data_IF_391361690737
#
_entry.id   IF_391361690737
#
_cell.length_a   1.000
_cell.length_b   1.000
_cell.length_c   1.000
_cell.angle_alpha   90.00
_cell.angle_beta   90.00
_cell.angle_gamma   90.00
#
_symmetry.space_group_name_H-M   'P 1'
#
loop_
_entity.id
_entity.type
_entity.pdbx_description
1 polymer ?
#
# COMPACT_ATOMS: atom_id res chain seq x y z
N UNK A 1 -12.46 -15.35 -7.75
CA UNK A 1 -13.71 -14.57 -8.19
C UNK A 1 -12.93 -13.30 -7.93
N UNK A 2 -12.89 -13.18 -9.23
CA UNK A 2 -12.04 -11.04 -9.24
C UNK A 2 -13.78 -10.43 -9.45
N UNK A 3 -14.16 -9.27 -8.46
CA UNK A 3 -14.52 -8.09 -8.89
C UNK A 3 -14.11 -7.08 -9.81
N UNK A 4 -14.83 -6.87 -10.81
CA UNK A 4 -14.29 -5.55 -11.72
C UNK A 4 -14.89 -4.72 -10.99
N UNK A 5 -14.48 -3.38 -11.14
CA UNK A 5 -15.10 -2.11 -11.05
C UNK A 5 -16.28 -1.87 -11.34
N UNK A 6 -17.05 -3.05 -12.56
CA UNK A 6 -18.66 -2.41 -12.31
C UNK A 6 -19.43 -3.35 -11.27
N UNK A 7 -18.61 -4.16 -10.44
CA UNK A 7 -19.60 -4.93 -9.44
C UNK A 7 -19.05 -4.02 -8.15
N UNK A 8 -18.39 -3.25 -7.73
CA UNK A 8 -18.13 -1.98 -6.73
C UNK A 8 -19.17 -0.81 -7.01
N UNK A 9 -19.28 -0.84 -7.93
CA UNK A 9 -20.51 0.84 -9.05
C UNK A 9 -21.57 -0.31 -8.29
N UNK A 10 -22.20 -1.46 -8.74
CA UNK A 10 -23.66 -2.04 -8.74
C UNK A 10 -23.59 -2.19 -7.11
N UNK A 11 -22.66 -2.76 -5.95
CA UNK A 11 -23.18 -2.67 -5.17
C UNK A 11 -23.30 -1.07 -4.37
N UNK A 12 -22.81 -0.46 -4.52
CA UNK A 12 -23.10 1.30 -4.03
C UNK A 12 -24.13 1.83 -4.12
N UNK A 13 -25.08 0.81 -4.72
CA UNK A 13 -26.48 0.99 -4.88
C UNK A 13 -27.31 2.33 -5.61
N UNK A 14 -26.01 2.99 -5.91
CA UNK A 14 -26.18 4.19 -7.47
C UNK A 14 -25.87 3.55 -8.33
N UNK A 15 -26.70 2.73 -8.94
CA UNK A 15 -26.91 2.42 -10.66
C UNK A 15 -26.98 3.37 -11.80
N UNK A 16 -26.51 4.47 -11.31
CA UNK A 16 -26.47 5.35 -12.83
C UNK A 16 -25.21 5.57 -13.16
N UNK A 17 -24.50 5.58 -14.18
CA UNK A 17 -23.36 6.52 -15.20
C UNK A 17 -22.97 7.81 -15.41
N UNK A 18 -24.76 8.23 -15.13
CA UNK A 18 -25.00 9.47 -15.03
C UNK A 18 -24.43 10.14 -13.32
N UNK A 19 -24.58 9.37 -12.18
CA UNK A 19 -24.01 9.63 -10.73
C UNK A 19 -22.54 9.78 -10.75
N UNK A 20 -22.01 8.93 -11.98
CA UNK A 20 -20.57 8.70 -11.58
C UNK A 20 -19.93 9.51 -12.61
N UNK A 21 -20.60 10.41 -13.49
CA UNK A 21 -20.10 11.19 -14.61
C UNK A 21 -20.42 12.66 -13.81
N UNK A 22 -21.30 12.57 -13.10
CA UNK A 22 -21.78 14.07 -12.51
C UNK A 22 -20.90 14.46 -11.44
N UNK A 23 -20.51 13.48 -10.39
CA UNK A 23 -19.61 13.61 -9.45
C UNK A 23 -18.08 13.67 -9.94
N UNK A 24 -17.87 12.58 -11.00
CA UNK A 24 -16.80 12.05 -10.92
C UNK A 24 -15.99 12.45 -12.38
N UNK A 25 -16.89 12.75 -13.35
CA UNK A 25 -16.39 13.06 -14.70
C UNK A 25 -16.66 11.70 -15.37
N UNK A 26 -15.66 10.73 -15.13
CA UNK A 26 -15.66 9.59 -15.65
C UNK A 26 -15.13 8.37 -14.86
N UNK A 27 -15.17 6.63 -14.89
CA UNK A 27 -14.56 5.82 -13.89
C UNK A 27 -12.88 6.18 -13.64
N UNK A 28 -12.36 6.83 -14.90
CA UNK A 28 -11.30 7.37 -14.38
C UNK A 28 -10.81 8.17 -13.06
N UNK A 29 -11.99 9.30 -13.14
CA UNK A 29 -11.97 10.16 -12.03
C UNK A 29 -12.20 9.78 -10.97
N UNK A 30 -13.23 8.51 -10.88
CA UNK A 30 -13.69 7.52 -9.76
C UNK A 30 -12.66 7.15 -9.15
N UNK A 31 -12.00 6.05 -10.02
CA UNK A 31 -10.49 5.34 -9.38
C UNK A 31 -9.36 6.37 -8.86
N UNK A 32 -9.33 8.10 -9.76
CA UNK A 32 -8.17 9.07 -9.01
C UNK A 32 -8.85 9.08 -7.29
N UNK A 33 -10.24 9.58 -7.45
CA UNK A 33 -10.98 9.57 -6.18
C UNK A 33 -10.53 9.15 -5.22
N UNK A 34 -10.65 7.57 -5.14
CA UNK A 34 -10.61 6.75 -4.52
C UNK A 34 -9.09 6.46 -3.96
N UNK A 35 -8.26 6.24 -5.13
CA UNK A 35 -6.31 6.21 -4.85
C UNK A 35 -6.18 7.37 -4.30
N UNK A 36 -6.78 9.05 -4.38
CA UNK A 36 -6.38 10.24 -3.25
C UNK A 36 -6.08 9.58 -2.11
N UNK A 37 -8.08 9.34 -1.56
CA UNK A 37 -8.55 9.13 -0.38
C UNK A 37 -7.78 8.36 0.47
N UNK A 38 -7.69 6.87 -0.40
CA UNK A 38 -6.63 6.18 0.29
C UNK A 38 -5.26 6.54 0.81
N UNK A 39 -4.78 7.41 -0.37
CA UNK A 39 -3.48 8.11 0.28
C UNK A 39 -3.42 9.07 1.06
N UNK A 40 -4.44 10.02 1.00
CA UNK A 40 -4.27 10.79 1.64
C UNK A 40 -4.36 10.34 3.33
N UNK A 41 -5.33 9.30 3.29
CA UNK A 41 -5.15 8.60 5.04
C UNK A 41 -4.01 8.01 5.36
N UNK A 42 -3.05 7.77 4.82
CA UNK A 42 -1.79 7.62 5.55
C UNK A 42 -0.66 8.79 5.65
N UNK A 43 -1.34 9.51 5.12
CA UNK A 43 -0.02 10.88 4.79
C UNK A 43 0.68 11.53 6.21
N UNK A 44 -0.76 11.70 7.52
CA UNK A 44 -0.32 11.98 8.43
C UNK A 44 0.22 11.03 9.27
N UNK A 45 0.07 9.98 9.04
CA UNK A 45 1.15 8.67 9.89
C UNK A 45 2.43 9.08 9.42
N UNK A 46 2.56 8.98 8.03
CA UNK A 46 3.90 8.87 7.30
C UNK A 46 4.80 10.47 7.91
N UNK A 47 4.14 11.21 8.03
CA UNK A 47 4.55 12.63 8.44
C UNK A 47 5.05 12.64 9.79
N UNK A 48 4.15 11.94 10.68
CA UNK A 48 4.53 11.24 12.25
C UNK A 48 6.13 10.73 12.45
N UNK A 49 5.98 9.68 11.15
CA UNK A 49 7.26 8.98 11.47
C UNK A 49 8.69 9.28 10.85
N UNK A 50 8.80 9.94 10.22
CA UNK A 50 9.40 11.26 9.59
C UNK A 50 10.16 11.87 11.00
N UNK A 51 8.66 12.60 11.37
CA UNK A 51 9.29 13.60 12.31
C UNK A 51 9.48 12.95 13.88
N UNK A 52 9.60 11.71 13.75
CA UNK A 52 9.86 10.94 14.86
C UNK A 52 11.57 10.30 14.64
N UNK A 53 11.65 10.37 13.63
CA UNK A 53 13.11 9.81 12.64
C UNK A 53 14.06 11.25 12.99
N UNK A 54 13.51 12.50 12.94
CA UNK A 54 13.97 13.76 12.67
C UNK A 54 14.54 14.24 14.26
N UNK A 55 13.37 13.90 15.15
CA UNK A 55 13.60 13.51 16.57
C UNK A 55 14.73 13.12 17.54
N UNK A 56 14.80 11.78 16.88
CA UNK A 56 16.34 11.06 17.21
C UNK A 56 17.28 11.70 16.53
N UNK A 57 17.55 12.48 15.70
CA UNK A 57 18.88 12.99 15.14
C UNK A 57 18.56 12.50 13.86
N UNK A 58 17.93 11.46 13.14
CA UNK A 58 18.12 10.67 12.10
C UNK A 58 17.55 11.56 11.20
N UNK A 59 18.28 11.78 10.00
CA UNK A 59 17.96 12.68 8.56
C UNK A 59 17.27 11.76 7.48
N UNK A 60 16.25 12.15 7.25
CA UNK A 60 15.27 11.04 5.88
C UNK A 60 16.10 11.86 4.96
N UNK A 61 16.90 10.92 4.26
CA UNK A 61 17.25 11.39 2.83
C UNK A 61 18.20 10.25 2.55
N UNK A 62 18.58 10.16 1.09
CA UNK A 62 18.54 9.00 0.07
C UNK A 62 20.38 8.27 0.85
N UNK A 63 20.29 8.62 1.47
CA UNK A 63 21.38 8.08 2.29
C UNK A 63 21.45 7.15 3.50
N UNK A 64 20.60 7.03 3.66
CA UNK A 64 19.24 6.49 5.08
C UNK A 64 19.34 5.18 4.42
N UNK A 65 19.86 4.16 5.33
CA UNK A 65 19.98 2.54 4.63
C UNK A 65 18.61 2.20 4.33
N UNK A 66 18.48 1.52 3.16
CA UNK A 66 17.58 0.74 2.27
C UNK A 66 16.29 0.45 3.35
N UNK A 67 16.99 -0.53 4.36
CA UNK A 67 15.67 -1.36 5.29
C UNK A 67 15.22 -0.08 5.68
N UNK A 68 15.61 0.97 6.37
CA UNK A 68 14.75 1.73 7.15
C UNK A 68 13.69 2.77 5.93
N UNK A 69 14.69 2.92 5.14
CA UNK A 69 13.56 3.87 3.70
C UNK A 69 12.34 2.57 3.34
N UNK A 70 12.80 1.65 3.03
CA UNK A 70 11.83 0.26 2.91
C UNK A 70 10.83 0.30 3.91
N UNK A 71 11.33 -0.08 5.17
CA UNK A 71 10.10 0.36 6.36
C UNK A 71 9.16 1.55 6.34
N UNK A 72 9.93 2.86 6.19
CA UNK A 72 8.78 4.04 6.10
C UNK A 72 7.60 4.18 4.83
N UNK A 73 8.39 3.01 3.69
CA UNK A 73 7.10 3.31 2.32
C UNK A 73 6.03 1.69 3.19
N UNK A 74 6.79 0.41 3.97
CA UNK A 74 5.57 -0.54 3.89
C UNK A 74 5.21 -0.13 4.73
N UNK A 75 5.04 0.09 6.14
CA UNK A 75 4.60 -0.21 7.02
C UNK A 75 3.00 0.90 7.07
N UNK A 76 2.80 2.05 6.97
CA UNK A 76 1.92 2.59 6.55
C UNK A 76 0.43 2.38 5.74
N UNK A 77 1.47 1.20 4.47
CA UNK A 77 0.77 1.26 3.34
C UNK A 77 -0.40 -0.74 4.16
N UNK A 78 0.50 -1.12 4.93
CA UNK A 78 -0.19 -2.15 5.69
C UNK A 78 -0.97 -1.99 6.62
N UNK A 79 -0.59 -0.85 7.79
CA UNK A 79 -1.55 -0.19 8.73
C UNK A 79 -3.08 0.01 8.16
N UNK A 80 -3.03 0.33 6.79
CA UNK A 80 -4.59 0.75 6.32
C UNK A 80 -5.45 -0.79 6.60
N UNK A 81 -4.65 -1.57 6.71
CA UNK A 81 -5.82 -3.28 6.43
C UNK A 81 -6.26 -3.97 7.97
N UNK A 82 -5.60 -2.88 8.70
CA UNK A 82 -6.89 -2.45 10.29
C UNK A 82 -8.26 -2.01 9.92
N UNK A 83 -8.05 -1.22 9.04
CA UNK A 83 -9.44 -0.69 8.99
C UNK A 83 -10.21 -1.17 7.43
N UNK A 84 -11.58 -1.58 8.03
CA UNK A 84 -12.48 -1.66 6.65
C UNK A 84 -12.31 -1.05 5.16
N UNK A 85 -12.11 0.18 5.51
CA UNK A 85 -12.22 0.92 4.02
C UNK A 85 -10.47 0.38 3.64
N UNK A 86 -10.04 0.33 4.40
CA UNK A 86 -8.70 0.08 3.90
C UNK A 86 -7.93 -1.29 3.18
N UNK A 87 -8.62 -2.12 3.56
CA UNK A 87 -8.72 -3.38 2.79
C UNK A 87 -9.34 -3.49 1.91
N UNK A 88 -10.75 -2.29 1.26
CA UNK A 88 -11.23 -2.15 0.18
C UNK A 88 -10.77 -1.60 -0.82
N UNK A 89 -9.67 -0.37 -0.12
CA UNK A 89 -8.65 0.39 -0.64
C UNK A 89 -7.84 -0.71 -1.92
N UNK A 90 -7.04 -1.03 -0.94
CA UNK A 90 -6.00 -2.72 -1.09
C UNK A 90 -6.36 -3.22 -2.17
N UNK A 91 -7.76 -4.09 -2.33
CA UNK A 91 -8.18 -4.94 -3.03
C UNK A 91 -8.46 -4.48 -4.60
N UNK A 92 -8.89 -3.33 -3.84
CA UNK A 92 -9.15 -2.33 -5.72
C UNK A 92 -7.50 -1.71 -6.04
N UNK A 93 -6.40 -1.91 -5.32
CA UNK A 93 -5.42 -1.08 -5.80
C UNK A 93 -4.66 -2.43 -6.47
N UNK A 94 -4.97 -3.81 -5.78
CA UNK A 94 -4.16 -4.78 -6.24
C UNK A 94 -5.51 -5.45 -7.50
N UNK A 95 -6.41 -4.95 -8.19
CA UNK A 95 -6.92 -5.35 -8.91
C UNK A 95 -6.68 -4.49 -10.40
N UNK A 96 -5.97 -3.29 -10.19
CA UNK A 96 -6.19 -2.15 -11.20
C UNK A 96 -4.93 -2.96 -12.07
N UNK A 97 -3.56 -3.81 -11.16
CA UNK A 97 -2.54 -4.45 -11.51
C UNK A 97 -1.18 -3.49 -11.90
N UNK A 98 -0.09 -3.54 -11.81
CA UNK A 98 1.25 -2.71 -12.31
C UNK A 98 1.30 -2.35 -14.00
N UNK A 99 0.51 -2.87 -14.55
CA UNK A 99 1.34 -2.81 -15.89
C UNK A 99 0.80 -2.57 -16.72
N UNK A 100 -0.18 -1.09 -16.44
CA UNK A 100 -0.18 -0.25 -17.36
C UNK A 100 0.19 1.44 -17.43
N UNK A 101 0.54 2.16 -18.94
CA UNK A 101 1.38 3.40 -19.31
C UNK A 101 0.41 4.21 -18.63
N UNK A 102 -1.03 4.03 -18.55
CA UNK A 102 -2.36 5.24 -18.03
C UNK A 102 -2.13 5.01 -16.54
N UNK A 103 -1.83 4.24 -16.27
CA UNK A 103 -2.05 3.95 -13.92
C UNK A 103 -0.79 4.48 -13.68
N UNK A 104 0.27 4.07 -14.57
CA UNK A 104 1.52 4.99 -14.14
C UNK A 104 1.19 6.44 -14.16
N UNK A 105 0.56 6.78 -15.01
CA UNK A 105 0.51 8.67 -15.22
C UNK A 105 -0.34 8.83 -13.86
N UNK A 106 -1.61 8.17 -14.06
CA UNK A 106 -2.59 8.20 -12.62
C UNK A 106 -2.06 8.05 -11.41
N UNK A 107 -0.77 6.93 -11.19
CA UNK A 107 -0.29 6.83 -9.45
C UNK A 107 1.01 8.04 -9.30
N UNK A 108 1.57 8.83 -10.12
CA UNK A 108 2.17 9.89 -10.47
C UNK A 108 1.14 11.10 -9.88
N UNK A 109 0.22 11.15 -10.40
CA UNK A 109 -0.82 11.84 -10.72
C UNK A 109 -1.13 12.03 -9.03
N UNK A 110 -1.40 11.12 -8.56
CA UNK A 110 -2.50 11.28 -7.54
C UNK A 110 -1.33 11.28 -6.07
N UNK A 111 0.16 11.09 -6.34
CA UNK A 111 1.13 10.75 -5.78
C UNK A 111 1.92 12.34 -5.64
N UNK A 112 1.47 12.94 -6.57
CA UNK A 112 2.23 14.04 -6.52
C UNK A 112 1.39 15.09 -4.94
N UNK A 113 2.81 15.94 -4.45
CA UNK A 113 2.63 16.64 -3.33
C UNK A 113 2.45 15.75 -1.90
N UNK A 114 2.99 14.40 -2.21
CA UNK A 114 2.86 13.62 -0.40
C UNK A 114 4.10 13.11 -0.39
N UNK A 115 4.25 13.00 0.92
CA UNK A 115 5.15 11.89 1.55
C UNK A 115 5.59 10.86 0.98
N UNK A 116 4.52 9.98 0.64
CA UNK A 116 4.57 8.64 0.13
C UNK A 116 5.42 8.85 -1.34
N UNK A 117 5.22 10.14 -2.22
CA UNK A 117 6.42 9.86 -3.57
C UNK A 117 7.55 10.40 -2.94
N UNK A 118 8.22 11.12 -2.00
CA UNK A 118 9.16 11.65 -1.43
C UNK A 118 10.36 10.46 -0.78
N UNK A 119 9.16 9.68 -0.08
CA UNK A 119 9.79 8.19 0.66
C UNK A 119 10.13 6.64 -0.53
N UNK A 120 9.52 7.65 -1.37
CA UNK A 120 9.58 5.78 -2.89
C UNK A 120 10.97 6.77 -3.84
N UNK A 121 10.82 7.72 -4.06
CA UNK A 121 12.43 8.51 -4.66
C UNK A 121 13.39 8.91 -3.94
N UNK A 122 13.54 8.67 -2.74
CA UNK A 122 14.61 8.62 -1.80
C UNK A 122 15.06 7.16 -1.95
N UNK A 123 13.77 5.88 -2.08
CA UNK A 123 14.47 4.47 -2.00
C UNK A 123 15.16 4.48 -3.10
N UNK A 124 14.56 4.54 -4.10
CA UNK A 124 14.87 4.68 -4.89
C UNK A 124 16.48 5.41 -5.94
N UNK A 125 17.01 6.74 -4.97
CA UNK A 125 18.07 6.89 -5.17
C UNK A 125 18.89 6.06 -4.51
N UNK A 126 18.50 5.86 -3.57
CA UNK A 126 19.29 5.44 -2.23
C UNK A 126 20.15 3.84 -3.06
N UNK A 127 19.18 3.23 -3.38
CA UNK A 127 19.61 1.73 -4.53
C UNK A 127 19.84 2.13 -5.81
N UNK A 128 20.07 3.52 -6.17
CA UNK A 128 20.33 3.89 -7.73
C UNK A 128 21.77 3.88 -7.33
N UNK A 129 22.09 4.36 -6.29
CA UNK A 129 23.54 5.31 -5.95
C UNK A 129 24.12 3.81 -5.45
N UNK A 130 23.91 2.47 -5.31
CA UNK A 130 24.47 1.24 -4.74
C UNK A 130 24.72 0.42 -5.44
N UNK A 131 23.46 0.34 -6.57
CA UNK A 131 23.70 -0.41 -7.75
C UNK A 131 23.90 -0.29 -9.13
N UNK A 132 23.81 1.34 -9.09
CA UNK A 132 23.45 1.86 -10.69
C UNK A 132 21.91 2.10 -11.17
N UNK A 133 21.78 2.84 -11.98
CA UNK A 133 19.95 3.49 -12.07
C UNK A 133 18.88 2.38 -12.76
N UNK A 134 19.52 1.87 -13.80
CA UNK A 134 18.79 0.31 -14.25
C UNK A 134 18.44 -0.72 -13.56
N UNK A 135 19.76 -1.43 -13.02
CA UNK A 135 19.46 -2.25 -12.17
C UNK A 135 18.73 -1.71 -10.81
N UNK A 136 18.38 -0.55 -10.33
CA UNK A 136 18.29 -0.42 -9.47
C UNK A 136 16.30 0.13 -9.48
N UNK A 137 16.54 0.29 -10.96
CA UNK A 137 14.31 0.73 -11.25
C UNK A 137 13.86 -0.94 -11.03
N UNK A 138 15.12 -1.10 -11.65
CA UNK A 138 14.10 -3.03 -12.05
C UNK A 138 13.97 -3.49 -10.47
N UNK A 139 14.36 -3.34 -9.39
CA UNK A 139 14.92 -3.52 -8.11
C UNK A 139 13.37 -2.96 -7.61
N UNK A 140 13.27 -1.57 -7.48
CA UNK A 140 11.78 -1.19 -7.54
C UNK A 140 10.75 -1.43 -8.22
N UNK A 141 10.60 -1.68 -9.03
CA UNK A 141 9.64 -2.12 -9.78
C UNK A 141 9.01 -3.54 -8.72
N UNK A 142 9.83 -4.57 -9.07
CA UNK A 142 9.65 -6.11 -7.96
C UNK A 142 9.29 -5.75 -6.90
N UNK A 143 10.03 -4.96 -6.38
CA UNK A 143 9.30 -4.69 -5.31
C UNK A 143 8.11 -3.81 -4.93
N UNK A 144 7.43 -2.96 -5.79
CA UNK A 144 6.38 -2.89 -5.62
C UNK A 144 5.04 -3.86 -5.54
N UNK A 145 5.69 -4.53 -7.00
CA UNK A 145 4.83 -5.76 -7.27
C UNK A 145 4.67 -6.82 -6.59
N UNK A 146 5.84 -6.56 -5.42
CA UNK A 146 5.84 -7.70 -4.69
C UNK A 146 4.73 -7.33 -3.39
N UNK A 147 5.13 -5.91 -3.19
CA UNK A 147 4.29 -5.11 -1.67
C UNK A 147 2.56 -5.69 -1.88
N UNK A 148 2.48 -5.02 -3.32
CA UNK A 148 1.04 -4.85 -3.66
C UNK A 148 0.07 -6.39 -3.36
N UNK A 149 1.21 -7.33 -4.34
CA UNK A 149 1.05 -8.75 -4.18
C UNK A 149 0.02 -9.08 -3.05
N UNK A 150 1.22 -8.91 -2.46
CA UNK A 150 1.38 -9.27 -0.58
C UNK A 150 -0.13 -9.22 0.10
N UNK A 151 0.06 -7.32 0.17
CA UNK A 151 -1.17 -6.80 0.69
C UNK A 151 -2.25 -7.42 0.03
N UNK A 152 -2.34 -7.55 -1.42
CA UNK A 152 -3.72 -7.95 -1.82
C UNK A 152 -3.86 -9.00 -1.27
N UNK A 153 -3.21 -9.75 -1.22
CA UNK A 153 -3.41 -11.31 -0.48
C UNK A 153 -4.30 -11.10 0.83
N UNK A 154 -2.90 -10.66 1.53
CA UNK A 154 -3.98 -10.71 3.22
C UNK A 154 -5.28 -9.80 2.99
N UNK A 155 -5.45 -8.69 2.17
CA UNK A 155 -6.67 -8.01 2.38
C UNK A 155 -8.01 -9.08 2.02
N UNK A 156 -7.71 -9.98 0.76
CA UNK A 156 -8.49 -10.82 0.91
C UNK A 156 -8.69 -11.92 1.28
N UNK A 157 -7.66 -12.08 2.14
CA UNK A 157 -7.86 -13.36 3.89
C UNK A 157 -8.69 -12.84 4.65
N UNK A 158 -8.36 -11.09 4.83
CA UNK A 158 -9.38 -10.45 6.02
C UNK A 158 -10.97 -10.57 5.65
N UNK A 159 -11.25 -9.87 4.22
CA UNK A 159 -12.16 -9.77 3.61
C UNK A 159 -12.95 -11.21 3.27
N UNK A 160 -12.34 -12.34 3.38
CA UNK A 160 -12.63 -14.00 3.67
C UNK A 160 -13.41 -14.11 5.05
N UNK A 161 -12.91 -13.65 6.15
CA UNK A 161 -13.03 -13.93 7.21
C UNK A 161 -13.85 -13.41 7.85
N UNK A 162 -14.58 -12.05 7.48
CA UNK A 162 -15.29 -11.00 7.61
C UNK A 162 -16.82 -11.74 6.65
N UNK A 163 -16.57 -12.17 5.89
CA UNK A 163 -17.60 -12.92 4.76
C UNK A 163 -18.09 -14.04 5.63
N UNK A 164 -17.05 -15.39 6.10
CA UNK A 164 -17.73 -16.70 6.84
C UNK A 164 -18.19 -16.18 8.32
N UNK A 165 -17.81 -14.83 8.69
CA UNK A 165 -18.55 -14.78 10.27
C UNK A 165 -19.47 -13.83 10.04
N UNK A 166 -19.97 -13.33 9.49
CA UNK A 166 -21.23 -12.24 9.16
C UNK A 166 -22.42 -12.65 9.84
N UNK A 167 -23.02 -12.33 11.10
CA UNK A 167 -23.65 -11.60 11.27
C UNK A 167 -23.30 -10.06 11.27
N UNK A 168 -24.37 -9.52 11.31
CA UNK A 168 -24.19 -7.84 10.94
C UNK A 168 -23.46 -7.05 11.75
N UNK A 169 -22.43 -7.77 12.31
CA UNK A 169 -21.28 -7.36 13.71
C UNK A 169 -20.45 -6.71 12.97
N UNK A 170 -20.20 -5.19 13.51
CA UNK A 170 -18.61 -4.80 12.88
C UNK A 170 -17.38 -5.39 13.79
N UNK A 171 -16.53 -5.98 13.28
CA UNK A 171 -15.35 -6.46 14.07
C UNK A 171 -14.39 -5.57 14.55
N UNK A 172 -13.99 -5.19 15.44
CA UNK A 172 -12.58 -4.57 15.57
C UNK A 172 -11.50 -5.35 15.30
N UNK A 173 -10.68 -4.50 15.18
CA UNK A 173 -9.16 -5.00 14.45
C UNK A 173 -8.33 -6.17 15.27
N UNK A 174 -9.01 -6.21 16.73
CA UNK A 174 -7.97 -7.32 17.36
C UNK A 174 -9.23 -9.04 17.18
N UNK A 175 -10.30 -8.80 17.40
CA UNK A 175 -11.15 -10.00 16.90
C UNK A 175 -10.71 -10.56 15.36
N UNK A 176 -10.52 -9.21 14.69
CA UNK A 176 -10.21 -9.57 12.97
C UNK A 176 -8.75 -10.44 12.91
N UNK A 177 -7.41 -9.97 13.80
CA UNK A 177 -6.24 -10.66 14.34
C UNK A 177 -6.63 -12.01 14.97
N UNK A 178 -7.73 -12.31 15.66
CA UNK A 178 -7.77 -14.04 16.64
C UNK A 178 -8.21 -14.51 15.50
N UNK A 179 -9.25 -14.20 14.37
CA UNK A 179 -9.82 -14.82 13.35
C UNK A 179 -8.82 -15.32 12.66
N UNK A 180 -8.26 -14.74 12.43
CA UNK A 180 -6.41 -14.80 11.67
C UNK A 180 -5.74 -15.37 11.78
N UNK A 181 -5.69 -15.88 13.39
CA UNK A 181 -4.90 -16.90 13.74
C UNK A 181 -5.20 -17.80 14.25
N UNK A 182 -6.77 -17.98 14.35
CA UNK A 182 -7.48 -19.10 14.45
C UNK A 182 -7.63 -20.33 12.61
N UNK A 183 -7.32 -18.87 11.99
CA UNK A 183 -7.33 -19.84 10.59
C UNK A 183 -5.64 -20.48 10.22
N UNK A 184 -4.97 -20.01 10.83
CA UNK A 184 -3.31 -20.10 10.65
C UNK A 184 -2.68 -18.87 9.91
N UNK A 185 -3.24 -17.76 10.09
CA UNK A 185 -2.79 -16.70 9.58
C UNK A 185 -1.89 -15.97 10.54
N UNK A 186 -0.99 -14.96 10.31
CA UNK A 186 -0.54 -14.54 11.03
C UNK A 186 -1.29 -13.33 11.53
N UNK A 187 -1.06 -12.81 13.32
CA UNK A 187 -1.23 -11.62 13.57
C UNK A 187 -1.23 -9.98 12.41
N UNK A 188 -1.96 -9.36 12.69
CA UNK A 188 -1.37 -8.29 11.95
C UNK A 188 0.17 -7.45 11.96
N UNK A 189 0.51 -7.34 13.23
CA UNK A 189 1.82 -6.92 13.54
C UNK A 189 2.99 -8.07 13.35
N UNK A 190 2.77 -9.13 12.78
CA UNK A 190 3.49 -10.29 12.85
C UNK A 190 3.57 -10.39 11.28
N UNK A 191 2.48 -10.03 10.51
CA UNK A 191 2.36 -10.11 8.94
C UNK A 191 3.53 -8.92 9.02
N UNK A 192 2.80 -7.31 9.54
CA UNK A 192 3.54 -6.44 8.63
C UNK A 192 5.05 -6.54 9.07
N UNK A 193 5.94 -7.23 10.05
CA UNK A 193 7.28 -7.46 10.44
C UNK A 193 7.60 -8.84 9.40
N UNK A 194 7.35 -9.31 9.17
CA UNK A 194 7.82 -10.03 8.19
C UNK A 194 8.01 -9.61 6.82
N UNK A 195 6.73 -8.91 6.82
CA UNK A 195 7.04 -7.95 4.85
C UNK A 195 7.53 -7.10 4.72
N UNK A 196 8.00 -6.52 6.47
CA UNK A 196 8.80 -5.50 6.36
C UNK A 196 10.82 -6.37 6.10
N UNK A 197 10.88 -7.20 6.59
CA UNK A 197 11.90 -8.17 7.11
C UNK A 197 12.16 -8.27 5.56
N UNK A 198 11.30 -9.38 4.90
CA UNK A 198 11.19 -9.77 3.40
C UNK A 198 11.80 -9.09 2.34
N UNK A 199 11.01 -7.75 2.13
CA UNK A 199 10.71 -7.11 0.86
C UNK A 199 11.75 -6.07 1.50
N UNK A 200 12.54 -6.16 2.56
CA UNK A 200 13.86 -4.81 2.73
C UNK A 200 15.28 -5.67 2.70
N UNK A 201 15.11 -6.82 2.96
CA UNK A 201 16.04 -7.87 2.59
C UNK A 201 16.33 -8.24 1.07
N UNK A 202 15.02 -8.16 0.70
CA UNK A 202 14.90 -8.30 -1.04
C UNK A 202 15.67 -7.01 -1.88
N UNK A 203 15.24 -5.79 -1.18
CA UNK A 203 16.08 -4.68 -1.55
C UNK A 203 17.49 -4.29 -1.52
N UNK A 204 17.79 -4.79 -0.28
CA UNK A 204 19.59 -4.65 0.39
C UNK A 204 20.03 -5.73 0.21
N UNK A 205 19.64 -6.51 -0.70
CA UNK A 205 20.66 -7.78 -1.06
C UNK A 205 21.44 -7.23 -2.28
N UNK A 206 23.33 -7.59 -1.63
CA UNK A 206 23.83 -7.08 -2.44
C UNK A 206 24.44 -5.73 -2.84
N UNK A 207 23.68 -5.02 -1.58
CA UNK A 207 24.06 -3.27 -1.55
C UNK A 207 25.09 -3.41 0.05
N UNK A 208 26.09 -2.88 -0.64
CA UNK A 208 27.22 -2.79 0.71
C UNK A 208 26.66 -1.91 1.79
N UNK A 209 26.64 -2.39 3.48
CA UNK A 209 26.72 -1.98 4.52
C UNK A 209 26.97 -0.51 4.45
N UNK A 210 26.59 0.41 4.23
CA UNK A 210 27.51 1.69 5.14
C UNK A 210 27.06 1.44 6.27
N UNK A 211 28.49 1.17 6.85
CA UNK A 211 29.20 1.29 8.01
C UNK A 211 29.16 2.72 8.79
#
# INVERSE_FOLDING_TARGET
MTARIRDIVADAKQSNDSAINYHFGSRAGLLRAILRIGIEAMEEQRQNEIDALAARGIKVDKNLDVSTLSTLVIRPIADVLRYNEGVEFIRIVGQIGPYTRVQSALRNEVMQDTVLLTEVELLVDSIAQSIGETPGRYRIHNFLIALIAILSARALAIAAIRRKNSSDEDYSAEEIDDLLEESGQLRHDQFVDEVVSTLSAGLASGIPSNN
#
